data_IF_169484035753
#
_entry.id   IF_169484035753
#
_cell.length_a   1.000
_cell.length_b   1.000
_cell.length_c   1.000
_cell.angle_alpha   90.00
_cell.angle_beta   90.00
_cell.angle_gamma   90.00
#
_symmetry.space_group_name_H-M   'P 1'
#
loop_
_entity.id
_entity.type
_entity.pdbx_description
1 polymer ?
#
# COMPACT_ATOMS: atom_id res chain seq x y z
N UNK A 1 -13.78 10.97 3.44
CA UNK A 1 -13.13 10.09 3.41
C UNK A 1 -12.95 9.16 2.64
N UNK A 2 -14.00 8.61 2.05
CA UNK A 2 -14.54 7.90 1.09
C UNK A 2 -13.81 8.17 -0.40
N UNK A 3 -13.95 9.40 -1.09
CA UNK A 3 -13.55 9.91 -1.87
C UNK A 3 -11.74 9.65 -2.25
N UNK A 4 -11.04 10.03 -1.00
CA UNK A 4 -10.24 9.93 -1.38
C UNK A 4 -9.00 8.41 -1.33
N UNK A 5 -10.16 7.54 -0.48
CA UNK A 5 -9.54 6.28 -0.53
C UNK A 5 -10.09 5.50 -2.27
N UNK A 6 -11.42 6.36 -2.66
CA UNK A 6 -11.42 5.81 -4.41
C UNK A 6 -10.66 6.22 -5.06
N UNK A 7 -9.34 7.79 -5.05
CA UNK A 7 -8.53 8.09 -5.90
C UNK A 7 -7.45 7.00 -5.68
N UNK A 8 -7.04 6.30 -4.35
CA UNK A 8 -5.99 5.48 -4.06
C UNK A 8 -6.09 4.23 -4.47
N UNK A 9 -7.09 3.91 -4.59
CA UNK A 9 -7.63 2.38 -5.10
C UNK A 9 -7.68 2.52 -6.80
N UNK A 10 -7.98 3.87 -7.66
CA UNK A 10 -7.32 3.81 -8.72
C UNK A 10 -5.58 4.04 -8.89
N UNK A 11 -5.10 4.56 -8.02
CA UNK A 11 -3.35 4.41 -8.04
C UNK A 11 -3.09 3.07 -7.87
N UNK A 12 -3.76 2.56 -6.76
CA UNK A 12 -3.41 0.67 -6.66
C UNK A 12 -3.31 0.07 -8.07
N UNK A 13 -4.93 0.28 -8.06
CA UNK A 13 -5.33 -0.91 -9.65
C UNK A 13 -5.26 -0.42 -11.08
N UNK A 14 -4.84 0.59 -11.56
CA UNK A 14 -5.07 1.45 -12.46
C UNK A 14 -3.44 1.86 -12.66
N UNK A 15 -2.10 1.96 -11.63
CA UNK A 15 -1.53 2.27 -12.12
C UNK A 15 -0.35 1.17 -11.31
N UNK A 16 -0.52 1.16 -10.39
CA UNK A 16 0.60 0.26 -9.10
C UNK A 16 0.96 -1.07 -9.85
N UNK A 17 -0.60 -1.82 -9.45
CA UNK A 17 -0.36 -3.01 -10.10
C UNK A 17 -0.36 -3.48 -11.33
N UNK A 18 -0.56 -2.99 -12.11
CA UNK A 18 -0.22 -3.36 -13.63
C UNK A 18 1.29 -2.96 -13.77
N UNK A 19 1.34 -1.30 -13.26
CA UNK A 19 3.13 -0.88 -13.60
C UNK A 19 3.80 -2.23 -12.90
N UNK A 20 3.54 -2.58 -11.80
CA UNK A 20 4.71 -3.79 -10.74
C UNK A 20 4.75 -5.07 -11.61
N UNK A 21 3.14 -5.60 -11.98
CA UNK A 21 3.17 -6.85 -12.87
C UNK A 21 3.87 -6.82 -14.12
N UNK A 22 4.27 -5.44 -14.70
CA UNK A 22 5.12 -5.41 -15.99
C UNK A 22 6.43 -5.22 -15.62
N UNK A 23 6.64 -4.42 -14.73
CA UNK A 23 8.12 -4.07 -14.26
C UNK A 23 8.82 -5.77 -13.66
N UNK A 24 7.89 -6.30 -12.80
CA UNK A 24 8.89 -7.10 -11.82
C UNK A 24 8.56 -8.57 -12.09
N UNK A 25 7.49 -8.55 -13.52
CA UNK A 25 7.49 -10.11 -13.94
C UNK A 25 6.29 -10.85 -13.03
N UNK A 26 5.87 -10.27 -12.06
CA UNK A 26 4.57 -10.85 -11.31
C UNK A 26 3.69 -10.06 -10.66
N UNK A 27 2.38 -10.58 -10.78
CA UNK A 27 0.65 -9.85 -9.69
C UNK A 27 0.84 -10.15 -8.24
N UNK A 28 -0.01 -9.30 -7.70
CA UNK A 28 -0.38 -9.97 -6.16
C UNK A 28 -1.68 -9.96 -6.69
N UNK A 29 -2.86 -10.94 -5.37
CA UNK A 29 -3.98 -10.89 -5.50
C UNK A 29 -4.31 -10.19 -3.95
N UNK A 30 -4.92 -9.01 -3.79
CA UNK A 30 -5.40 -8.17 -2.87
C UNK A 30 -6.96 -8.27 -2.71
N UNK A 31 -7.15 -9.67 -1.96
CA UNK A 31 -8.03 -9.99 -1.10
C UNK A 31 -9.89 -10.14 -1.98
N UNK A 32 -10.13 -9.12 -2.85
CA UNK A 32 -10.94 -8.63 -3.71
C UNK A 32 -10.51 -8.38 -4.96
N UNK A 33 -11.23 -8.49 -6.35
CA UNK A 33 -11.00 -8.09 -7.72
C UNK A 33 -10.08 -9.19 -7.94
N UNK A 34 -10.43 -10.40 -8.03
CA UNK A 34 -10.03 -11.34 -8.91
C UNK A 34 -10.11 -12.93 -8.44
N UNK A 35 -9.73 -13.91 -9.75
CA UNK A 35 -10.24 -15.74 -9.31
C UNK A 35 -9.29 -16.25 -9.31
N UNK A 36 -8.74 -17.35 -8.81
CA UNK A 36 -7.77 -18.39 -8.33
C UNK A 36 -8.62 -19.33 -9.14
N UNK A 37 -7.37 -20.31 -9.87
CA UNK A 37 -7.94 -21.82 -10.18
C UNK A 37 -7.95 -22.44 -9.20
N UNK A 38 -8.94 -23.13 -9.18
CA UNK A 38 -9.45 -24.27 -8.11
C UNK A 38 -8.68 -25.35 -7.64
N UNK A 39 -7.86 -25.49 -8.54
CA UNK A 39 -6.78 -26.31 -8.61
C UNK A 39 -5.48 -26.24 -7.60
N UNK A 40 -5.21 -24.60 -8.06
CA UNK A 40 -4.02 -23.53 -7.22
C UNK A 40 -4.74 -23.32 -6.05
N UNK A 41 -5.93 -22.75 -5.78
CA UNK A 41 -6.22 -22.50 -4.63
C UNK A 41 -6.21 -23.71 -3.65
N UNK A 42 -6.68 -24.93 -3.71
CA UNK A 42 -6.58 -26.29 -3.15
C UNK A 42 -4.96 -26.42 -2.81
N UNK A 43 -3.87 -26.38 -3.65
CA UNK A 43 -2.93 -26.40 -3.32
C UNK A 43 -2.36 -25.56 -2.49
N UNK A 44 -2.20 -23.99 -2.68
CA UNK A 44 -1.55 -23.02 -1.76
C UNK A 44 -2.46 -22.80 -0.87
N UNK A 45 -3.39 -22.64 -0.56
CA UNK A 45 -4.82 -22.28 0.61
C UNK A 45 -4.92 -21.23 1.03
N UNK A 46 -5.44 -20.88 1.99
CA UNK A 46 -5.56 -19.46 2.67
C UNK A 46 -4.88 -19.61 3.83
N UNK A 47 -4.14 -18.66 4.53
CA UNK A 47 -3.61 -19.30 5.60
C UNK A 47 -4.43 -18.02 6.99
N UNK A 48 -5.04 -18.68 7.72
CA UNK A 48 -6.10 -17.85 8.60
C UNK A 48 -5.05 -17.38 9.78
N UNK A 49 -4.13 -17.54 10.42
CA UNK A 49 -3.33 -17.07 11.23
C UNK A 49 -2.40 -15.65 10.54
N UNK A 50 -2.84 -15.42 9.20
CA UNK A 50 -1.97 -14.33 8.29
C UNK A 50 -3.54 -13.38 8.56
N UNK A 51 -2.63 -11.97 8.66
CA UNK A 51 -3.35 -11.01 8.47
C UNK A 51 -3.56 -10.44 7.22
N UNK A 52 -3.01 -10.89 6.08
CA UNK A 52 -3.02 -10.77 4.81
C UNK A 52 -3.22 -12.27 4.07
N UNK A 53 -4.20 -12.71 4.23
CA UNK A 53 -4.09 -13.99 3.77
C UNK A 53 -4.10 -14.60 1.97
N UNK A 54 -4.35 -13.08 1.85
CA UNK A 54 -4.85 -13.01 0.50
C UNK A 54 -3.25 -12.93 0.01
N UNK A 55 -2.48 -12.01 0.42
CA UNK A 55 -1.17 -11.44 0.31
C UNK A 55 -0.21 -12.59 0.57
N UNK A 56 -0.27 -13.37 1.36
CA UNK A 56 0.62 -14.46 1.95
C UNK A 56 0.42 -15.51 0.72
N UNK A 57 -1.02 -15.83 0.39
CA UNK A 57 -1.31 -16.72 -0.80
C UNK A 57 -0.44 -16.50 -2.33
N UNK A 58 -0.28 -15.04 -2.42
CA UNK A 58 0.16 -14.54 -3.30
C UNK A 58 1.61 -14.77 -3.72
N UNK A 59 1.99 -14.66 -2.38
CA UNK A 59 3.42 -14.62 -2.63
C UNK A 59 4.06 -15.78 -2.64
N UNK A 60 3.56 -16.66 -2.06
CA UNK A 60 3.68 -18.20 -2.14
C UNK A 60 3.63 -18.99 -3.48
N UNK A 61 2.33 -18.39 -4.09
CA UNK A 61 2.14 -18.75 -5.27
C UNK A 61 3.34 -18.29 -6.38
N UNK A 62 3.93 -17.33 -6.56
CA UNK A 62 4.86 -16.85 -6.98
C UNK A 62 6.10 -17.50 -6.68
N UNK A 63 6.80 -17.62 -5.75
CA UNK A 63 7.64 -18.54 -5.65
C UNK A 63 7.73 -20.04 -5.58
N UNK A 64 6.40 -20.43 -6.09
CA UNK A 64 6.15 -21.80 -6.64
C UNK A 64 6.19 -21.90 -7.83
N UNK A 65 6.95 -20.35 -9.18
CA UNK A 65 6.74 -20.44 -10.00
C UNK A 65 5.46 -20.17 -10.63
N UNK A 66 3.91 -19.76 -9.92
CA UNK A 66 3.05 -19.68 -10.74
C UNK A 66 2.77 -18.05 -10.87
N UNK A 67 1.91 -17.72 -11.81
CA UNK A 67 1.91 -16.77 -12.47
C UNK A 67 0.22 -15.79 -12.24
N UNK A 68 0.34 -14.55 -11.44
CA UNK A 68 -0.76 -13.95 -10.89
C UNK A 68 -0.76 -13.11 -12.53
N UNK A 69 -1.31 -12.92 -13.27
CA UNK A 69 -1.97 -11.95 -14.12
C UNK A 69 -3.09 -10.83 -13.78
N UNK A 70 -2.68 -9.56 -14.33
CA UNK A 70 -3.18 -8.33 -13.86
C UNK A 70 -4.18 -8.02 -15.08
N UNK A 71 -5.15 -7.49 -14.96
CA UNK A 71 -6.18 -7.54 -15.73
C UNK A 71 -6.96 -6.27 -15.59
N UNK A 72 -6.59 -5.06 -16.21
CA UNK A 72 -7.26 -3.60 -16.02
C UNK A 72 -8.72 -3.39 -16.49
N UNK A 73 -8.86 -4.42 -17.16
CA UNK A 73 -10.55 -4.46 -17.74
C UNK A 73 -11.20 -5.55 -16.13
N UNK A 74 -10.70 -5.78 -15.06
CA UNK A 74 -11.53 -6.80 -14.38
C UNK A 74 -11.72 -5.61 -13.15
N UNK A 75 -12.49 -5.48 -13.20
CA UNK A 75 -13.77 -4.15 -12.36
C UNK A 75 -14.19 -4.74 -11.05
N UNK A 76 -14.59 -4.79 -9.82
CA UNK A 76 -15.04 -4.31 -8.70
C UNK A 76 -15.42 -3.17 -8.02
N UNK A 77 -16.20 -3.39 -7.53
CA UNK A 77 -16.63 -2.08 -6.83
C UNK A 77 -16.82 -2.64 -5.02
N UNK A 78 -16.18 -1.80 -4.23
CA UNK A 78 -16.39 -1.77 -3.07
C UNK A 78 -16.67 -0.62 -2.34
N UNK A 79 -16.60 -0.66 -0.88
CA UNK A 79 -17.26 -0.08 0.28
C UNK A 79 -16.49 0.31 0.78
N UNK A 80 -16.06 1.83 0.44
CA UNK A 80 -15.02 2.40 0.99
C UNK A 80 -15.52 2.96 2.77
N UNK A 81 -14.90 2.85 3.56
CA UNK A 81 -14.40 3.14 4.89
C UNK A 81 -14.35 4.26 4.73
N UNK A 82 -16.03 5.02 5.84
CA UNK A 82 -16.08 6.61 5.57
C UNK A 82 -15.53 7.27 6.83
N UNK A 83 -15.17 6.96 8.18
CA UNK A 83 -14.64 7.38 8.94
C UNK A 83 -13.15 7.07 9.39
N UNK A 84 -12.71 7.98 9.81
CA UNK A 84 -11.30 8.19 10.12
C UNK A 84 -10.55 6.86 10.85
N UNK A 85 -11.47 6.59 12.16
CA UNK A 85 -11.26 5.24 12.81
C UNK A 85 -10.93 3.74 12.11
N UNK A 86 -12.31 4.35 11.24
CA UNK A 86 -12.32 2.69 10.39
C UNK A 86 -11.48 2.64 9.55
N UNK A 87 -10.86 3.53 8.83
CA UNK A 87 -9.70 3.56 7.93
C UNK A 87 -8.93 3.63 8.41
N UNK A 88 -8.14 3.71 9.81
CA UNK A 88 -6.98 3.08 10.44
C UNK A 88 -7.17 2.03 10.90
N UNK A 89 -7.97 1.58 11.31
CA UNK A 89 -7.88 -0.09 11.83
C UNK A 89 -7.90 -0.93 10.72
N UNK A 90 -8.47 -0.63 9.29
CA UNK A 90 -8.08 -1.35 8.00
C UNK A 90 -6.97 -1.48 7.72
N UNK A 91 -6.13 0.03 7.54
CA UNK A 91 -4.65 0.04 7.28
C UNK A 91 -3.54 -0.41 8.53
N UNK A 92 -4.13 -0.74 9.48
CA UNK A 92 -3.35 -1.22 10.43
C UNK A 92 -3.20 -2.55 9.89
N UNK A 93 -4.57 -3.30 9.75
CA UNK A 93 -4.59 -4.42 9.63
C UNK A 93 -3.70 -5.18 8.12
N UNK A 94 -4.02 -4.12 7.65
CA UNK A 94 -2.97 -4.53 6.01
C UNK A 94 -1.55 -4.01 6.26
N UNK A 95 -0.90 -3.23 6.98
CA UNK A 95 0.45 -2.88 6.80
C UNK A 95 1.16 -4.05 7.79
N UNK A 96 0.48 -4.57 8.60
CA UNK A 96 0.76 -5.60 10.25
C UNK A 96 0.72 -6.89 9.06
N UNK A 97 0.12 -7.18 8.51
CA UNK A 97 0.08 -8.11 7.42
C UNK A 97 0.81 -8.45 6.34
N UNK A 98 1.09 -7.46 5.95
CA UNK A 98 2.60 -6.83 4.90
C UNK A 98 3.58 -7.12 5.33
N UNK A 99 4.00 -7.04 6.79
CA UNK A 99 5.49 -6.94 7.32
C UNK A 99 5.12 -8.27 7.78
N UNK A 100 4.55 -9.17 8.44
CA UNK A 100 4.02 -10.56 8.45
C UNK A 100 4.40 -11.33 7.49
N UNK A 101 3.97 -11.00 6.21
CA UNK A 101 4.57 -11.49 4.75
C UNK A 101 5.85 -11.31 4.40
N UNK A 102 6.30 -10.11 5.04
CA UNK A 102 7.50 -9.52 5.06
C UNK A 102 9.20 -10.19 5.62
N UNK A 103 8.20 -10.64 6.55
CA UNK A 103 9.33 -11.45 7.42
C UNK A 103 9.68 -12.93 7.04
N UNK A 104 8.37 -13.47 6.05
CA UNK A 104 8.46 -14.73 6.56
C UNK A 104 9.14 -15.28 4.84
N UNK A 105 8.82 -14.37 3.19
CA UNK A 105 9.11 -14.60 2.33
C UNK A 105 10.35 -13.71 2.05
N UNK A 106 10.76 -12.77 2.38
CA UNK A 106 12.14 -11.76 2.21
C UNK A 106 12.99 -12.70 1.81
N UNK A 107 13.53 -12.72 2.98
CA UNK A 107 14.66 -14.03 2.48
C UNK A 107 14.24 -15.66 2.04
N UNK A 108 13.78 -16.28 1.63
CA UNK A 108 13.39 -17.14 1.64
C UNK A 108 12.81 -16.48 -0.28
N UNK A 109 11.98 -15.67 -0.77
CA UNK A 109 12.32 -15.24 -2.07
C UNK A 109 13.46 -14.72 -2.48
N UNK A 110 14.43 -13.92 -2.01
CA UNK A 110 15.74 -13.33 -2.79
C UNK A 110 16.56 -14.75 -2.50
N UNK A 111 16.81 -15.67 -1.79
CA UNK A 111 16.94 -17.38 -2.26
C UNK A 111 16.69 -18.57 -2.72
N UNK A 112 15.57 -17.82 -3.68
CA UNK A 112 14.12 -19.21 -4.43
C UNK A 112 15.57 -19.16 -5.73
N UNK A 113 15.82 -20.49 -6.23
CA UNK A 113 16.05 -21.13 -7.58
C UNK A 113 14.89 -20.74 -8.01
N UNK A 114 13.65 -20.75 -8.05
CA UNK A 114 12.72 -20.60 -9.01
C UNK A 114 12.44 -19.40 -9.86
N UNK A 115 12.91 -18.08 -8.57
CA UNK A 115 12.31 -16.46 -9.23
C UNK A 115 13.59 -16.46 -10.16
N UNK A 116 13.45 -15.32 -11.39
CA UNK A 116 13.81 -14.86 -11.67
C UNK A 116 14.69 -14.00 -10.99
N UNK A 117 16.14 -13.05 -11.35
CA UNK A 117 16.77 -12.09 -10.55
C UNK A 117 15.70 -10.93 -11.00
N UNK A 118 14.86 -10.92 -12.00
CA UNK A 118 14.01 -9.64 -11.90
C UNK A 118 12.97 -9.52 -11.00
N UNK A 119 12.21 -10.48 -10.79
CA UNK A 119 11.09 -11.41 -9.32
C UNK A 119 11.82 -10.54 -8.23
N UNK A 120 13.19 -11.25 -7.85
CA UNK A 120 14.07 -11.31 -6.94
C UNK A 120 14.03 -9.65 -6.42
N UNK A 121 14.01 -8.73 -7.62
CA UNK A 121 14.92 -7.34 -7.13
C UNK A 121 13.05 -6.60 -6.90
N UNK A 122 11.94 -7.10 -7.92
CA UNK A 122 11.31 -6.80 -6.90
C UNK A 122 10.17 -7.20 -5.47
N UNK A 123 10.80 -7.88 -5.50
CA UNK A 123 10.60 -9.12 -4.38
C UNK A 123 10.75 -8.63 -3.23
N UNK A 124 12.21 -7.46 -3.33
CA UNK A 124 13.15 -6.77 -2.52
C UNK A 124 12.60 -5.42 -2.25
N UNK A 125 12.00 -5.49 -3.13
CA UNK A 125 11.57 -3.80 -3.12
C UNK A 125 10.13 -3.91 -2.17
N UNK A 126 9.63 -4.71 -3.06
CA UNK A 126 8.09 -5.14 -2.15
C UNK A 126 7.85 -5.41 -0.69
N UNK A 127 8.74 -6.42 -0.57
CA UNK A 127 8.51 -6.72 0.79
C UNK A 127 9.95 -6.45 1.79
N UNK A 128 10.75 -5.83 1.17
CA UNK A 128 12.07 -5.07 2.17
C UNK A 128 11.95 -3.45 1.81
N UNK A 129 11.97 -2.79 0.76
CA UNK A 129 12.28 -1.67 1.05
C UNK A 129 11.10 -0.47 1.65
N UNK A 130 9.95 -1.07 0.88
CA UNK A 130 8.94 -0.57 2.02
C UNK A 130 8.42 -1.16 3.34
N UNK A 131 9.38 -1.82 3.79
CA UNK A 131 9.72 -1.67 5.39
C UNK A 131 10.43 -1.08 6.04
N UNK A 132 11.28 -0.82 5.32
CA UNK A 132 12.43 0.43 5.61
C UNK A 132 12.27 1.47 5.64
N UNK A 133 11.36 1.74 4.49
CA UNK A 133 11.06 3.31 3.85
C UNK A 133 10.51 4.28 4.97
N UNK A 134 9.83 3.88 5.97
CA UNK A 134 8.92 4.38 6.80
C UNK A 134 9.66 5.03 8.15
N UNK A 135 10.91 4.29 8.27
CA UNK A 135 12.04 4.72 9.09
C UNK A 135 13.47 5.59 8.77
N UNK A 136 13.65 5.29 7.10
CA UNK A 136 14.09 6.68 7.01
C UNK A 136 13.54 7.31 6.25
N UNK A 137 12.11 7.71 6.15
CA UNK A 137 11.24 8.83 6.20
C UNK A 137 11.34 9.92 7.24
N UNK A 138 12.10 9.44 8.90
CA UNK A 138 12.21 9.93 9.99
C UNK A 138 13.05 10.55 9.62
N UNK A 139 14.09 10.20 9.31
CA UNK A 139 15.37 11.26 9.29
C UNK A 139 15.75 12.54 8.59
N UNK A 140 14.70 12.61 7.48
CA UNK A 140 14.49 14.00 7.12
C UNK A 140 14.16 15.35 7.60
N UNK A 141 13.84 14.99 9.23
CA UNK A 141 13.79 16.69 9.89
C UNK A 141 14.80 16.45 10.56
N UNK A 142 15.43 15.64 11.32
CA UNK A 142 16.57 15.44 12.02
C UNK A 142 17.89 15.71 11.46
N UNK A 143 17.87 15.60 9.64
CA UNK A 143 19.10 16.01 9.47
C UNK A 143 19.29 17.28 8.52
N UNK A 144 17.89 17.63 8.13
CA UNK A 144 17.69 19.07 7.91
C UNK A 144 18.05 20.03 8.90
N UNK A 145 17.57 19.74 10.27
CA UNK A 145 18.01 20.41 11.94
C UNK A 145 19.50 19.81 11.82
N UNK A 146 20.13 19.05 11.64
CA UNK A 146 21.58 19.34 11.91
C UNK A 146 22.29 20.22 10.58
N UNK A 147 22.02 20.17 9.87
CA UNK A 147 22.75 20.83 8.78
C UNK A 147 21.87 21.87 8.66
N UNK A 148 21.21 22.74 9.20
CA UNK A 148 20.77 24.32 9.56
C UNK A 148 21.67 24.62 10.96
N UNK A 149 21.83 23.97 11.87
CA UNK A 149 22.85 24.02 12.77
C UNK A 149 24.09 24.03 12.37
N UNK A 150 25.11 23.83 11.75
CA UNK A 150 25.73 23.32 11.00
C UNK A 150 26.27 24.74 10.08
N UNK A 151 25.01 24.94 9.56
CA UNK A 151 25.60 26.17 9.04
C UNK A 151 25.05 27.90 9.54
N UNK A 152 24.48 27.58 10.78
CA UNK A 152 24.40 28.52 11.88
C UNK A 152 22.90 29.09 11.97
N UNK A 153 22.34 28.96 10.76
CA UNK A 153 20.69 28.93 10.68
C UNK A 153 20.14 28.77 9.37
N UNK A 154 19.02 28.00 9.54
CA UNK A 154 18.19 27.42 8.15
C UNK A 154 18.32 28.87 6.81
N UNK A 155 18.55 29.89 6.99
CA UNK A 155 19.10 30.96 5.90
C UNK A 155 19.93 30.36 5.21
N UNK A 156 20.91 30.13 5.99
CA UNK A 156 22.58 30.14 5.35
C UNK A 156 22.80 28.41 4.43
N UNK A 157 21.41 27.60 4.96
CA UNK A 157 21.61 26.16 3.81
C UNK A 157 21.71 26.94 2.41
N UNK A 158 23.04 26.13 1.77
CA UNK A 158 22.71 25.76 0.35
C UNK A 158 21.75 24.95 0.18
N UNK A 159 20.27 25.47 -0.38
CA UNK A 159 19.22 24.61 -1.09
C UNK A 159 19.52 23.59 -2.22
N UNK A 160 20.81 24.22 -3.15
CA UNK A 160 20.95 23.64 -3.94
C UNK A 160 21.74 22.39 -4.28
N UNK A 161 22.36 22.15 -3.16
CA UNK A 161 22.73 20.67 -2.99
C UNK A 161 22.83 19.72 -3.92
N UNK A 162 23.10 18.95 -4.59
CA UNK A 162 21.86 17.88 -5.22
C UNK A 162 21.33 16.95 -4.58
N UNK A 163 21.78 16.26 -3.47
CA UNK A 163 21.25 15.54 -2.62
C UNK A 163 19.51 16.06 -1.76
N UNK A 164 19.48 17.45 -1.95
CA UNK A 164 18.18 17.85 -1.32
C UNK A 164 17.37 18.22 -2.56
N UNK A 165 18.03 18.67 -3.75
CA UNK A 165 17.46 18.89 -4.83
C UNK A 165 16.59 17.79 -5.59
N UNK A 166 17.66 16.83 -5.56
CA UNK A 166 17.12 15.30 -5.95
C UNK A 166 15.80 14.72 -4.80
N UNK A 167 15.90 14.66 -3.74
CA UNK A 167 15.09 13.98 -2.48
C UNK A 167 14.14 15.26 -2.31
N UNK A 168 13.96 16.35 -2.38
CA UNK A 168 12.68 17.32 -2.67
C UNK A 168 12.19 17.13 -4.11
N UNK A 169 12.51 17.25 -5.60
CA UNK A 169 11.92 16.75 -6.36
C UNK A 169 11.56 15.14 -6.76
N UNK A 170 11.92 14.09 -5.91
CA UNK A 170 11.36 13.09 -5.71
C UNK A 170 10.28 13.09 -5.16
N UNK A 171 10.45 13.48 -3.40
CA UNK A 171 9.17 13.08 -2.60
C UNK A 171 7.73 14.26 -2.91
N UNK A 172 8.25 15.93 -3.86
CA UNK A 172 6.93 16.32 -3.97
C UNK A 172 6.48 15.98 -5.57
N UNK A 173 7.34 15.08 -6.12
CA UNK A 173 6.75 14.61 -7.74
C UNK A 173 6.12 13.22 -7.46
N UNK A 174 6.67 12.40 -6.83
CA UNK A 174 5.81 11.07 -6.99
C UNK A 174 4.56 11.13 -6.67
N UNK A 175 3.88 11.36 -5.64
CA UNK A 175 2.68 11.87 -5.22
C UNK A 175 1.27 12.28 -6.66
N UNK A 176 1.80 13.34 -6.59
CA UNK A 176 1.39 14.25 -7.83
C UNK A 176 1.40 13.34 -8.94
N UNK A 177 2.79 12.68 -9.13
CA UNK A 177 2.88 11.72 -10.37
C UNK A 177 1.69 11.00 -10.47
N UNK A 178 1.90 10.07 -9.39
CA UNK A 178 1.19 8.75 -9.22
C UNK A 178 -0.13 9.36 -9.84
N UNK A 179 -1.08 9.90 -9.04
CA UNK A 179 -2.17 11.02 -8.74
C UNK A 179 -2.87 11.20 -10.49
N UNK A 180 -1.66 11.69 -11.11
CA UNK A 180 -1.71 12.70 -12.80
C UNK A 180 -2.39 10.88 -13.47
N UNK A 181 -1.52 9.92 -13.07
CA UNK A 181 -1.36 8.53 -13.85
C UNK A 181 -2.82 7.42 -13.72
N UNK A 182 -2.89 8.20 -12.22
CA UNK A 182 -4.52 7.14 -11.58
C UNK A 182 -5.64 7.86 -12.46
N UNK A 183 -5.69 9.39 -12.52
CA UNK A 183 -6.97 9.78 -13.35
C UNK A 183 -6.74 9.41 -14.38
N UNK A 184 -5.57 9.56 -15.56
CA UNK A 184 -5.58 9.36 -16.91
C UNK A 184 -6.01 7.80 -17.02
N UNK A 185 -5.30 6.67 -16.36
CA UNK A 185 -5.74 5.35 -16.50
C UNK A 185 -6.63 4.98 -15.84
N UNK A 186 -7.16 5.46 -14.51
CA UNK A 186 -8.53 5.14 -13.96
C UNK A 186 -9.82 4.76 -14.43
N UNK A 187 -11.10 4.21 -14.22
CA UNK A 187 -12.16 3.88 -14.46
C UNK A 187 -12.64 5.01 -15.11
N UNK A 188 -13.88 5.21 -15.91
CA UNK A 188 -14.05 6.38 -16.75
C UNK A 188 -15.12 7.17 -15.45
N UNK A 189 -15.97 6.48 -14.87
CA UNK A 189 -16.49 6.76 -13.54
C UNK A 189 -16.06 7.88 -12.50
N UNK A 190 -14.85 7.17 -12.21
CA UNK A 190 -14.18 8.26 -11.31
C UNK A 190 -13.10 9.35 -11.60
N UNK A 191 -12.71 8.92 -13.09
CA UNK A 191 -11.84 9.66 -13.97
C UNK A 191 -12.72 11.34 -14.23
N UNK A 192 -14.08 11.39 -14.28
CA UNK A 192 -14.94 12.64 -14.24
C UNK A 192 -14.95 13.28 -13.20
N UNK A 193 -14.65 12.65 -12.23
CA UNK A 193 -14.49 12.95 -11.14
C UNK A 193 -12.99 13.85 -10.58
N UNK A 194 -13.03 14.94 -11.68
CA UNK A 194 -11.48 15.36 -11.86
C UNK A 194 -10.99 16.34 -10.56
N UNK A 195 -12.03 16.97 -9.57
CA UNK A 195 -11.92 17.56 -8.21
C UNK A 195 -11.44 16.63 -6.96
N UNK A 196 -11.35 15.32 -7.22
CA UNK A 196 -11.55 14.74 -6.41
C UNK A 196 -9.59 14.48 -6.61
N UNK A 197 -9.54 14.43 -7.36
CA UNK A 197 -7.69 13.84 -7.78
C UNK A 197 -7.01 15.34 -7.35
N UNK A 198 -7.34 15.87 -7.21
CA UNK A 198 -6.95 17.48 -6.86
C UNK A 198 -6.87 17.65 -5.50
N UNK A 199 -7.96 17.15 -4.64
CA UNK A 199 -8.26 17.21 -3.47
C UNK A 199 -7.33 15.89 -2.44
N UNK A 200 -7.27 14.71 -3.77
CA UNK A 200 -6.43 13.86 -3.44
C UNK A 200 -4.89 14.28 -3.08
N UNK A 201 -4.42 14.85 -4.28
CA UNK A 201 -3.27 15.53 -4.11
C UNK A 201 -2.66 16.52 -2.81
N UNK A 202 -3.63 17.24 -2.38
CA UNK A 202 -3.75 17.94 -1.77
C UNK A 202 -3.50 17.26 0.05
N UNK A 203 -4.42 16.59 -0.10
CA UNK A 203 -4.56 15.50 1.21
C UNK A 203 -3.68 14.24 0.94
N UNK A 204 -2.81 13.89 0.20
CA UNK A 204 -2.03 12.98 0.35
C UNK A 204 -0.31 13.29 0.74
N UNK A 205 0.06 14.88 0.25
CA UNK A 205 1.15 15.04 0.19
C UNK A 205 1.08 15.63 1.95
N UNK A 206 0.17 16.63 2.33
CA UNK A 206 0.21 17.00 3.27
C UNK A 206 0.32 16.53 4.62
N UNK A 207 -0.32 15.24 4.51
CA UNK A 207 -0.99 14.36 6.15
C UNK A 207 -1.68 12.77 5.60
N UNK A 208 -2.11 12.27 4.60
CA UNK A 208 -2.35 11.04 3.94
C UNK A 208 -0.67 9.98 4.08
N UNK A 209 0.09 10.20 3.40
CA UNK A 209 1.43 10.00 3.62
C UNK A 209 2.30 9.33 4.62
N UNK A 210 2.83 10.63 5.69
CA UNK A 210 2.34 10.19 7.30
C UNK A 210 2.13 9.49 7.76
N UNK A 211 0.92 9.78 7.49
CA UNK A 211 -0.43 8.97 8.50
C UNK A 211 -0.08 7.46 8.14
N UNK A 212 0.32 7.20 6.90
CA UNK A 212 0.84 5.70 6.55
C UNK A 212 1.88 5.28 6.48
N UNK A 213 2.62 6.26 6.79
CA UNK A 213 4.25 5.92 7.12
C UNK A 213 4.31 5.54 8.85
N UNK A 214 3.25 6.56 9.58
CA UNK A 214 3.08 5.95 10.68
C UNK A 214 2.21 4.80 11.14
N UNK A 215 1.60 4.22 10.51
CA UNK A 215 1.29 3.13 10.88
C UNK A 215 1.28 2.15 10.10
N UNK A 216 2.94 2.32 9.44
CA UNK A 216 3.49 0.95 9.12
C UNK A 216 4.57 0.96 10.02
N UNK A 217 5.31 2.28 10.70
CA UNK A 217 6.09 1.94 11.59
C UNK A 217 5.30 1.42 13.14
N UNK A 218 3.72 2.02 13.74
CA UNK A 218 3.11 1.03 14.72
C UNK A 218 3.29 -0.53 14.28
N UNK A 219 2.49 -0.61 13.08
CA UNK A 219 2.26 -2.31 12.43
C UNK A 219 3.50 -3.13 13.02
N UNK A 220 4.86 -2.81 12.51
CA UNK A 220 6.22 -3.33 12.55
C UNK A 220 6.09 -3.63 13.95
N UNK A 221 5.95 -2.30 15.09
CA UNK A 221 6.36 -2.12 16.35
C UNK A 221 5.23 -3.23 17.20
N UNK A 222 3.69 -3.70 16.70
CA UNK A 222 2.55 -4.41 16.95
C UNK A 222 3.19 -6.19 16.75
N UNK A 223 3.26 -6.40 15.60
CA UNK A 223 4.22 -7.87 15.22
C UNK A 223 4.90 -8.39 15.99
N UNK A 224 5.81 -7.32 16.26
CA UNK A 224 7.16 -7.52 17.10
C UNK A 224 7.09 -8.00 18.76
N UNK A 225 5.91 -7.31 18.92
CA UNK A 225 5.16 -7.14 20.94
C UNK A 225 4.34 -8.19 20.61
N UNK A 226 3.70 -8.97 19.32
CA UNK A 226 2.91 -10.50 19.09
C UNK A 226 1.89 -9.80 18.96
N UNK A 227 1.60 -8.80 19.28
CA UNK A 227 -0.14 -8.14 19.04
C UNK A 227 -0.70 -8.59 17.68
N UNK A 228 -1.39 -9.70 17.57
CA UNK A 228 -2.05 -9.91 16.39
C UNK A 228 -3.38 -10.24 16.45
N UNK A 229 -4.23 -9.16 17.36
CA UNK A 229 -5.21 -9.43 17.84
C UNK A 229 -5.94 -8.37 16.36
N UNK A 230 -7.02 -9.10 15.31
CA UNK A 230 -7.65 -8.10 14.17
C UNK A 230 -8.75 -7.60 14.76
N UNK A 231 -9.07 -6.03 14.74
CA UNK A 231 -9.91 -5.30 15.00
C UNK A 231 -10.91 -5.08 13.53
N UNK A 232 -11.56 -6.00 13.66
CA UNK A 232 -13.03 -5.81 12.45
C UNK A 232 -13.30 -4.52 12.16
N UNK A 233 -12.98 -3.94 11.06
CA UNK A 233 -13.83 -2.65 10.48
C UNK A 233 -15.53 -2.84 10.45
N UNK A 234 -15.54 -2.35 11.38
CA UNK A 234 -17.84 -2.73 10.64
C UNK A 234 -18.01 -1.58 9.67
N UNK A 235 -18.21 -2.09 8.79
CA UNK A 235 -19.46 -1.36 7.95
C UNK A 235 -20.42 -1.06 8.47
N UNK A 236 -20.20 0.84 8.50
CA UNK A 236 -21.78 1.17 8.53
C UNK A 236 -22.75 1.16 7.97
N UNK A 237 -23.90 -0.16 8.21
CA UNK A 237 -25.13 -0.21 7.38
C UNK A 237 -25.96 0.96 7.31
N UNK A 238 -25.80 1.52 6.38
CA UNK A 238 -27.08 2.48 6.16
C UNK A 238 -28.48 1.72 6.34
N UNK A 239 -29.19 1.79 7.04
CA UNK A 239 -30.28 1.39 7.61
C UNK A 239 -30.57 -0.26 7.14
N UNK A 240 -29.67 -0.84 8.25
CA UNK A 240 -31.37 -2.26 8.61
C UNK A 240 -32.84 -1.59 8.92
N UNK A 241 -33.66 -2.06 8.75
CA UNK A 241 -35.20 -1.74 9.36
C UNK A 241 -35.03 -2.43 10.56
N UNK A 242 -35.50 -1.63 11.59
CA UNK A 242 -35.85 -1.63 12.88
C UNK A 242 -36.88 -2.96 12.11
N UNK A 243 -36.88 -4.09 13.25
CA UNK A 243 -38.07 -5.12 12.89
C UNK A 243 -38.47 -4.13 13.94
N UNK A 244 -40.11 -3.68 13.93
CA UNK A 244 -40.68 -2.91 14.36
C UNK A 244 -42.31 -3.89 14.33
N UNK A 245 -42.69 -4.73 15.42
CA UNK A 245 -43.64 -4.96 15.82
C UNK A 245 -44.60 -6.30 15.31
N UNK A 246 -43.64 -7.52 15.88
CA UNK A 246 -44.58 -8.58 15.55
C UNK A 246 -45.28 -8.73 17.02
N UNK A 247 -46.57 -8.68 17.48
CA UNK A 247 -47.38 -9.01 18.52
C UNK A 247 -48.56 -8.63 18.10
#
# INVERSE_FOLDING_TARGET
MARAVAVEFEAIYAVSHPGRARLHGFGIFGGSNGYWRTSLLRQVRMHGFMLTEDIDSSIRAVQAGRRIAVDAGLISRELAPTTLPALWNQRMRWAQGWFQVSLRHLRAGLRSEVLTVRQKFGLGFLLGWREVYPWLSLQVVPLLGFFAWRAGSASRLDWFVPVFVLTTLYTLGVGPGQTFFAWRLGVPEIRQRSRWFLAYVLVSSLFYTEMKNVISRVAQVKEAMGDRQWTVTTRCAAGAPREADAA
#
